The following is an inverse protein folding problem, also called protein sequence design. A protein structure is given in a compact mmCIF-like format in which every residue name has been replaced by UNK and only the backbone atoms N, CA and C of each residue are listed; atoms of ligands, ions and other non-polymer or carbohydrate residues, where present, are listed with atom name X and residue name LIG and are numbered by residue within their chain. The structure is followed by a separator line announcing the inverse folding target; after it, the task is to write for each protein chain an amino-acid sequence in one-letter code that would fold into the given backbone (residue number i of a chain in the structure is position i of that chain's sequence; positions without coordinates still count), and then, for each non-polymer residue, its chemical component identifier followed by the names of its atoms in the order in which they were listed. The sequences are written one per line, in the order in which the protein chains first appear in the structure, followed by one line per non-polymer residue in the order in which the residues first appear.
data_IF_946185040702
#
_entry.id   IF_946185040702
#
_cell.length_a   1.000
_cell.length_b   1.000
_cell.length_c   1.000
_cell.angle_alpha   90.00
_cell.angle_beta   90.00
_cell.angle_gamma   90.00
#
_symmetry.space_group_name_H-M   'P 1'
#
loop_
_entity.id
_entity.type
_entity.pdbx_description
1 polymer ?
#
# COMPACT_ATOMS: atom_id res chain seq x y z
N UNK A 1 10.28 -8.99 -6.09
CA UNK A 1 9.36 -9.14 -4.65
C UNK A 1 10.65 -9.13 -3.75
N UNK A 2 11.26 -8.04 -3.18
CA UNK A 2 12.13 -8.05 -2.18
C UNK A 2 11.59 -8.07 -1.02
N UNK A 3 10.48 -8.98 -0.44
CA UNK A 3 9.34 -9.12 0.58
C UNK A 3 10.19 -10.12 2.28
N UNK A 4 11.31 -10.24 1.56
CA UNK A 4 11.93 -11.19 2.59
C UNK A 4 12.57 -10.24 3.57
N UNK A 5 13.10 -9.69 3.39
CA UNK A 5 14.45 -8.93 4.26
C UNK A 5 13.98 -7.35 4.45
N UNK A 6 13.92 -7.46 5.87
CA UNK A 6 13.10 -6.18 6.62
C UNK A 6 11.45 -5.92 6.59
N UNK A 7 10.61 -7.18 6.55
CA UNK A 7 9.24 -6.94 5.81
C UNK A 7 8.53 -7.61 7.75
N UNK A 8 7.19 -6.54 8.28
CA UNK A 8 7.14 -7.18 8.80
C UNK A 8 5.49 -7.35 8.25
N UNK A 9 4.58 -8.00 8.91
CA UNK A 9 3.52 -8.72 8.40
C UNK A 9 2.68 -7.07 8.90
N UNK A 10 1.17 -7.11 8.89
CA UNK A 10 0.20 -6.09 9.12
C UNK A 10 -0.08 -6.30 10.63
N UNK A 11 0.08 -4.67 11.18
CA UNK A 11 -0.14 -5.14 12.61
C UNK A 11 -1.82 -5.76 12.99
N UNK A 12 -2.92 -5.59 12.20
CA UNK A 12 -4.08 -6.96 11.78
C UNK A 12 -3.63 -8.23 12.29
N UNK A 13 -2.72 -8.90 11.93
CA UNK A 13 -2.26 -10.51 11.43
C UNK A 13 -1.44 -10.08 12.91
N UNK A 14 -0.31 -9.53 13.22
CA UNK A 14 0.08 -9.55 14.78
C UNK A 14 -0.67 -9.26 15.69
N UNK A 15 -1.40 -8.70 15.63
CA UNK A 15 -2.99 -8.72 17.06
C UNK A 15 -3.51 -9.84 16.76
N UNK A 16 -3.98 -10.67 15.74
CA UNK A 16 -4.49 -12.02 15.71
C UNK A 16 -3.45 -12.99 16.58
N UNK A 17 -2.41 -12.70 15.99
CA UNK A 17 -1.48 -13.47 16.95
C UNK A 17 -0.56 -13.29 18.04
N UNK A 18 -1.19 -12.29 19.29
CA UNK A 18 -1.04 -11.57 19.97
C UNK A 18 0.38 -11.08 20.06
N UNK A 19 1.08 -10.78 19.19
CA UNK A 19 2.08 -10.23 19.75
C UNK A 19 2.35 -8.91 19.23
N UNK A 20 1.00 -7.85 19.10
CA UNK A 20 1.07 -6.45 19.65
C UNK A 20 -0.29 -6.24 20.23
N UNK A 21 -0.53 -5.62 20.90
CA UNK A 21 -1.92 -5.09 21.37
C UNK A 21 -2.75 -3.89 21.11
N UNK A 22 -2.45 -3.45 19.66
CA UNK A 22 -3.22 -2.52 18.63
C UNK A 22 -2.57 -2.91 17.72
N UNK A 23 -4.07 -3.07 16.72
CA UNK A 23 -3.76 -3.39 15.28
C UNK A 23 -3.97 -2.06 14.14
N UNK A 24 -4.06 -1.19 14.87
CA UNK A 24 -4.08 0.41 14.36
C UNK A 24 -3.47 0.59 13.16
N UNK A 25 -3.34 1.03 11.87
CA UNK A 25 -2.17 1.67 11.08
C UNK A 25 -0.99 2.69 11.63
N UNK A 26 0.05 2.07 11.77
CA UNK A 26 1.29 2.99 12.25
C UNK A 26 1.17 4.24 11.67
N UNK A 27 0.72 4.58 10.57
CA UNK A 27 0.86 5.66 9.56
C UNK A 27 -0.36 7.01 9.72
N UNK A 28 -1.59 6.16 9.48
CA UNK A 28 -2.39 6.77 9.67
C UNK A 28 -3.16 7.18 11.17
N UNK A 29 -2.91 5.93 12.02
CA UNK A 29 -3.53 5.56 13.54
C UNK A 29 -5.43 5.85 13.50
N UNK A 30 -6.04 5.69 12.06
CA UNK A 30 -7.37 5.77 11.54
C UNK A 30 -7.97 4.41 11.86
N UNK A 31 -7.76 3.32 11.50
CA UNK A 31 -8.03 2.51 11.18
C UNK A 31 -6.99 1.03 11.48
N UNK A 32 -7.31 -0.45 11.42
CA UNK A 32 -7.18 -1.48 12.06
C UNK A 32 -5.97 -1.71 10.29
N UNK A 33 -5.03 -2.05 10.51
CA UNK A 33 -3.95 -2.01 9.33
C UNK A 33 -4.35 -3.83 8.77
N UNK A 34 -4.64 -4.23 8.13
CA UNK A 34 -4.97 -5.18 6.85
C UNK A 34 -4.49 -5.11 5.64
N UNK A 35 -4.02 -5.84 5.23
CA UNK A 35 -3.11 -6.05 3.66
C UNK A 35 -4.30 -4.69 2.80
N UNK A 36 -5.27 -4.51 2.47
CA UNK A 36 -5.63 -3.60 1.72
C UNK A 36 -5.82 -1.95 2.34
N UNK A 37 -5.77 -2.05 3.92
CA UNK A 37 -5.72 -0.65 4.45
C UNK A 37 -4.34 0.02 3.83
N UNK A 38 -2.97 -0.78 4.21
CA UNK A 38 -1.97 -0.35 3.93
C UNK A 38 -1.52 0.22 2.77
N UNK A 39 -2.23 -0.85 1.20
CA UNK A 39 -2.32 -0.77 -0.03
C UNK A 39 -2.66 0.00 -0.98
N UNK A 40 -3.93 0.20 0.23
CA UNK A 40 -4.68 1.27 -0.71
C UNK A 40 -6.22 2.29 0.23
N UNK A 41 -6.29 1.93 1.51
CA UNK A 41 -7.34 2.63 1.68
C UNK A 41 -6.97 3.25 2.83
N UNK A 42 -5.55 3.65 3.51
CA UNK A 42 -4.95 4.61 4.48
C UNK A 42 -4.59 5.38 3.55
N UNK A 43 -5.19 7.18 3.95
CA UNK A 43 -4.49 8.02 3.38
C UNK A 43 -3.81 8.34 3.00
N UNK A 44 -2.58 8.31 3.40
CA UNK A 44 -1.08 8.11 2.54
C UNK A 44 -1.46 7.23 1.33
N UNK A 45 -2.00 6.16 1.67
CA UNK A 45 -1.96 5.03 0.04
C UNK A 45 -3.06 5.77 -1.16
N UNK A 46 -3.82 6.29 -0.33
CA UNK A 46 -4.65 7.01 -1.52
C UNK A 46 -4.17 8.51 -1.74
N UNK A 47 -3.78 9.15 -1.31
CA UNK A 47 -2.54 10.40 -2.06
C UNK A 47 -1.69 9.67 -2.80
N UNK A 48 -1.11 8.36 -2.41
CA UNK A 48 -0.20 8.12 -3.93
C UNK A 48 -0.82 7.66 -5.05
N UNK A 49 -2.08 6.76 -4.91
CA UNK A 49 -3.12 6.27 -6.08
C UNK A 49 -3.21 7.46 -6.82
N UNK A 50 -3.90 8.73 -6.13
CA UNK A 50 -3.98 9.84 -6.77
C UNK A 50 -3.30 10.62 -7.47
N UNK A 51 -1.95 10.57 -7.55
CA UNK A 51 -0.69 10.89 -8.26
C UNK A 51 -0.41 10.08 -9.24
N UNK A 52 -0.37 8.74 -9.33
CA UNK A 52 0.23 7.62 -9.95
C UNK A 52 -1.15 7.62 -11.24
N UNK A 53 -2.48 8.12 -10.90
CA UNK A 53 -3.54 7.72 -12.05
C UNK A 53 -3.55 8.67 -12.34
N UNK A 54 -2.85 9.74 -13.26
CA UNK A 54 -3.12 10.65 -14.33
C UNK A 54 -4.27 10.50 -15.22
N UNK A 55 -5.04 9.90 -15.15
CA UNK A 55 -6.16 9.20 -16.17
C UNK A 55 -7.44 9.26 -15.64
N UNK A 56 -7.25 8.92 -13.71
CA UNK A 56 -8.48 8.94 -12.67
C UNK A 56 -8.18 7.10 -12.76
N UNK A 57 -8.61 7.42 -11.46
CA UNK A 57 -8.89 5.72 -10.78
C UNK A 57 -10.72 5.34 -11.13
N UNK A 58 -10.61 3.68 -12.00
CA UNK A 58 -11.73 3.33 -11.61
C UNK A 58 -12.71 4.04 -11.06
N UNK A 59 -13.88 3.82 -10.43
CA UNK A 59 -14.88 3.95 -9.62
C UNK A 59 -14.81 2.79 -8.54
N UNK A 60 -14.29 1.64 -8.78
CA UNK A 60 -14.54 0.54 -7.94
C UNK A 60 -12.94 0.30 -7.35
N UNK A 61 -12.24 1.50 -7.73
CA UNK A 61 -11.04 0.86 -6.83
C UNK A 61 -10.78 1.25 -5.58
N UNK A 62 -11.58 2.19 -4.92
CA UNK A 62 -11.24 2.05 -3.36
C UNK A 62 -12.94 1.60 -2.84
N UNK A 63 -13.30 0.62 -3.31
CA UNK A 63 -14.65 -0.25 -3.19
C UNK A 63 -14.13 -1.78 -3.09
N UNK A 64 -13.96 -2.04 -3.98
CA UNK A 64 -13.77 -3.35 -4.35
C UNK A 64 -12.70 -4.15 -3.65
N UNK A 65 -13.39 -5.90 -2.86
CA UNK A 65 -12.81 -6.61 -2.23
C UNK A 65 -11.07 -6.92 -2.75
N UNK A 66 -9.97 -7.40 -1.81
CA UNK A 66 -8.96 -7.09 -2.03
C UNK A 66 -8.78 -8.02 -3.04
N UNK A 67 -9.13 -9.54 -3.43
CA UNK A 67 -9.18 -10.43 -4.48
C UNK A 67 -9.24 -9.65 -5.69
N UNK A 68 -10.42 -8.94 -5.78
CA UNK A 68 -10.90 -8.45 -6.90
C UNK A 68 -10.35 -6.76 -7.77
N UNK A 69 -9.73 -6.61 -6.49
CA UNK A 69 -8.93 -4.87 -6.89
C UNK A 69 -7.95 -5.59 -7.24
N UNK A 70 -7.33 -6.71 -7.01
CA UNK A 70 -5.68 -7.25 -7.65
C UNK A 70 -5.79 -7.98 -9.36
N UNK A 71 -6.91 -8.85 -9.22
CA UNK A 71 -7.78 -9.32 -10.28
C UNK A 71 -7.67 -8.29 -10.93
N UNK A 72 -8.03 -7.05 -11.17
CA UNK A 72 -8.92 -5.81 -12.11
C UNK A 72 -7.56 -5.10 -12.43
N UNK A 73 -6.67 -5.10 -11.50
CA UNK A 73 -5.34 -4.26 -11.66
C UNK A 73 -4.60 -4.94 -12.06
N UNK A 74 -4.12 -6.11 -11.93
CA UNK A 74 -3.03 -7.17 -12.78
C UNK A 74 -3.01 -7.99 -13.60
N UNK A 75 -4.76 -8.14 -13.76
CA UNK A 75 -5.00 -9.42 -15.38
C UNK A 75 -5.94 -8.02 -16.26
N UNK A 76 -5.09 -7.53 -16.90
CA UNK A 76 -5.82 -6.52 -17.91
C UNK A 76 -4.31 -6.26 -18.91
N UNK A 77 -5.16 -6.01 -20.30
CA UNK A 77 -4.58 -5.99 -21.40
C UNK A 77 -3.46 -4.53 -21.57
N UNK A 78 -3.43 -3.86 -20.33
CA UNK A 78 -2.55 -2.94 -20.34
C UNK A 78 -1.17 -3.08 -19.56
N UNK A 79 -0.22 -2.99 -20.44
CA UNK A 79 0.84 -4.12 -19.70
C UNK A 79 1.82 -2.51 -18.45
N UNK A 80 1.82 -1.78 -19.31
CA UNK A 80 2.45 -0.19 -18.34
C UNK A 80 1.64 -0.30 -16.87
N UNK A 81 0.19 0.07 -17.19
CA UNK A 81 -0.84 -0.19 -16.03
C UNK A 81 -0.98 -1.06 -14.94
N UNK A 82 -0.29 -2.30 -15.44
CA UNK A 82 0.13 -3.64 -14.20
C UNK A 82 1.61 -3.39 -13.96
N UNK A 83 2.34 -2.72 -14.32
CA UNK A 83 3.57 -2.38 -14.06
C UNK A 83 3.06 -1.50 -13.27
N UNK A 84 3.05 -0.26 -13.43
CA UNK A 84 2.81 1.28 -12.87
C UNK A 84 2.11 0.58 -11.08
N UNK A 85 1.13 -0.14 -11.19
CA UNK A 85 0.45 -1.02 -10.38
C UNK A 85 1.63 -1.79 -10.03
N UNK A 86 1.76 -2.73 -9.52
CA UNK A 86 3.03 -3.21 -9.21
C UNK A 86 4.03 -2.79 -8.29
N UNK A 87 4.80 -1.99 -9.50
CA UNK A 87 5.53 -1.50 -8.18
C UNK A 87 4.99 0.25 -7.36
N UNK A 88 3.99 0.37 -7.51
CA UNK A 88 3.00 1.56 -6.80
C UNK A 88 2.71 0.65 -5.39
N UNK A 89 2.22 -0.61 -5.43
CA UNK A 89 2.19 -1.52 -4.62
C UNK A 89 3.14 -1.96 -3.63
N UNK A 90 5.04 -2.39 -4.08
CA UNK A 90 6.03 -2.46 -3.95
C UNK A 90 6.46 -1.26 -3.02
N UNK A 91 6.28 -0.08 -3.56
CA UNK A 91 6.85 1.14 -2.73
C UNK A 91 5.99 1.92 -1.98
N UNK A 92 4.50 1.18 -2.03
CA UNK A 92 3.55 1.65 -0.58
C UNK A 92 4.33 0.35 0.53
N UNK A 93 4.05 -0.66 0.35
CA UNK A 93 4.49 -1.78 1.32
C UNK A 93 6.47 -0.93 1.75
N UNK A 94 7.39 -0.81 0.81
CA UNK A 94 8.29 -0.31 1.64
C UNK A 94 8.37 0.69 2.23
N UNK A 95 7.54 1.86 1.97
CA UNK A 95 7.74 2.75 2.62
C UNK A 95 6.65 2.75 4.14
N UNK A 96 5.60 1.94 4.06
CA UNK A 96 5.20 1.49 5.24
C UNK A 96 6.36 0.64 6.40
N UNK A 97 7.05 0.08 5.35
CA UNK A 97 8.26 -0.84 6.63
C UNK A 97 9.41 -0.02 6.79
N UNK A 98 9.60 0.97 6.12
CA UNK A 98 10.91 1.88 6.24
C UNK A 98 9.99 2.60 7.88
N UNK A 99 8.78 2.92 7.91
CA UNK A 99 8.29 4.23 8.94
C UNK A 99 8.47 3.00 9.96
N UNK A 100 7.75 1.72 10.01
CA UNK A 100 7.98 1.02 10.99
C UNK A 100 9.37 0.66 11.93
N UNK A 101 10.18 0.05 10.93
CA UNK A 101 11.11 -0.20 11.07
C UNK A 101 12.75 1.02 11.38
N UNK A 102 12.32 2.34 11.13
CA UNK A 102 13.36 3.25 11.24
C UNK A 102 12.78 4.51 11.62
N UNK A 103 11.99 4.74 11.81
CA UNK A 103 10.86 6.10 11.91
C UNK A 103 10.93 6.95 11.33
N UNK A 104 10.99 6.17 9.90
CA UNK A 104 11.39 7.36 8.96
C UNK A 104 10.60 7.72 8.62
N UNK A 105 10.05 9.24 8.30
CA UNK A 105 8.92 10.06 7.71
C UNK A 105 8.41 9.55 6.95
N UNK A 106 6.99 9.53 6.05
CA UNK A 106 6.34 9.42 5.11
C UNK A 106 5.89 10.58 4.37
N UNK A 107 6.19 10.72 3.51
CA UNK A 107 5.61 11.76 2.35
C UNK A 107 5.48 10.83 0.66
N UNK A 108 4.28 11.23 0.53
CA UNK A 108 3.40 11.11 -0.60
C UNK A 108 4.75 11.60 -1.67
N UNK A 109 4.73 12.52 -1.46
CA UNK A 109 5.89 12.62 -3.37
C UNK A 109 7.73 11.98 -2.72
N UNK A 110 8.11 11.20 -2.06
CA UNK A 110 9.04 10.63 -2.29
C UNK A 110 8.72 9.66 -2.59
N UNK A 111 7.81 8.31 -1.94
CA UNK A 111 6.77 7.41 -2.52
C UNK A 111 6.83 7.26 -4.10
N UNK A 112 6.36 8.79 -4.64
CA UNK A 112 5.99 9.07 -6.13
C UNK A 112 7.25 9.36 -6.53
N UNK A 113 8.56 9.96 -6.39
CA UNK A 113 9.76 9.70 -6.82
C UNK A 113 10.25 8.50 -7.38
N UNK A 114 9.93 7.90 -6.10
CA UNK A 114 10.66 6.74 -6.29
C UNK A 114 10.27 5.62 -7.69
N UNK A 115 9.03 5.73 -7.87
CA UNK A 115 8.27 5.56 -9.12
C UNK A 115 8.80 5.67 -10.31
N UNK A 116 9.17 7.04 -10.50
CA UNK A 116 9.44 7.71 -11.40
C UNK A 116 10.66 7.97 -12.09
N UNK A 117 11.53 7.95 -11.10
CA UNK A 117 13.16 8.17 -11.11
C UNK A 117 13.46 6.47 -11.19
#
# INVERSE_FOLDING_TARGET
MRVARESICTNDWRFVCNLVQDNSCPICHEAPENVLHCLRDCMHAKCVWQHMARGGLDNGFFSDCLVDWLSKNMIGTNSWWTQLFVITLDSLWKARNAHVFRLAPIYTNQVVGEIFG
#
